data_IF_154808326643
#
_entry.id   IF_154808326643
#
_cell.length_a   1.000
_cell.length_b   1.000
_cell.length_c   1.000
_cell.angle_alpha   90.00
_cell.angle_beta   90.00
_cell.angle_gamma   90.00
#
_symmetry.space_group_name_H-M   'P 1'
#
loop_
_entity.id
_entity.type
_entity.pdbx_description
1 polymer ?
#
# COMPACT_ATOMS: atom_id res chain seq x y z
N UNK A 1 8.03 -28.13 -1.77
CA UNK A 1 6.47 -28.39 -2.57
C UNK A 1 6.26 -29.51 -3.25
N UNK A 2 5.26 -30.37 -3.14
CA UNK A 2 5.54 -31.82 -3.77
C UNK A 2 5.27 -31.63 -5.46
N UNK A 3 5.60 -32.62 -6.03
CA UNK A 3 5.32 -32.37 -7.75
C UNK A 3 3.81 -31.65 -8.12
N UNK A 4 2.90 -32.18 -7.70
CA UNK A 4 1.37 -31.56 -7.98
C UNK A 4 1.49 -30.07 -7.35
N UNK A 5 1.94 -29.35 -6.55
CA UNK A 5 1.98 -28.08 -5.50
C UNK A 5 2.50 -27.41 -6.87
N UNK A 6 4.26 -27.84 -7.22
CA UNK A 6 4.63 -27.31 -8.23
C UNK A 6 3.68 -27.12 -9.66
N UNK A 7 2.92 -28.21 -10.08
CA UNK A 7 2.16 -27.52 -11.69
C UNK A 7 0.65 -26.83 -11.25
N UNK A 8 0.40 -26.98 -9.74
CA UNK A 8 -0.63 -26.15 -9.50
C UNK A 8 -0.51 -24.53 -9.40
N UNK A 9 0.66 -24.42 -8.97
CA UNK A 9 1.39 -22.71 -8.76
C UNK A 9 2.04 -22.64 -10.52
N UNK A 10 2.12 -23.58 -11.13
CA UNK A 10 2.66 -22.88 -12.73
C UNK A 10 1.12 -22.81 -13.42
N UNK A 11 0.25 -23.77 -13.40
CA UNK A 11 -0.85 -23.26 -13.31
C UNK A 11 -1.64 -22.17 -13.06
N UNK A 12 -1.61 -21.54 -11.81
CA UNK A 12 -2.30 -20.90 -11.14
C UNK A 12 -0.93 -19.43 -11.48
N UNK A 13 0.54 -19.43 -11.85
CA UNK A 13 0.94 -18.35 -12.55
C UNK A 13 0.61 -17.85 -14.14
N UNK A 14 0.19 -18.80 -15.02
CA UNK A 14 0.11 -18.84 -16.14
C UNK A 14 -1.38 -18.12 -16.20
N UNK A 15 -2.67 -18.97 -15.38
CA UNK A 15 -3.78 -17.87 -15.66
C UNK A 15 -3.68 -16.92 -15.16
N UNK A 16 -2.88 -16.55 -13.65
CA UNK A 16 -2.94 -14.83 -13.36
C UNK A 16 -2.32 -13.75 -14.67
N UNK A 17 -1.24 -14.56 -15.33
CA UNK A 17 -0.74 -13.67 -16.34
C UNK A 17 -1.46 -13.61 -17.61
N UNK A 18 -2.20 -15.08 -18.22
CA UNK A 18 -3.25 -15.05 -18.95
C UNK A 18 -4.27 -13.79 -19.00
N UNK A 19 -4.66 -14.20 -17.71
CA UNK A 19 -5.56 -12.75 -17.15
C UNK A 19 -5.75 -11.49 -17.04
N UNK A 20 -4.46 -11.01 -16.56
CA UNK A 20 -4.04 -9.82 -16.68
C UNK A 20 -3.56 -9.05 -18.28
N UNK A 21 -2.91 -10.24 -19.30
CA UNK A 21 -2.59 -9.90 -20.66
C UNK A 21 -3.35 -9.33 -21.66
N UNK A 22 -4.80 -10.31 -21.30
CA UNK A 22 -5.87 -10.24 -22.00
C UNK A 22 -6.98 -8.96 -21.81
N UNK A 23 -6.95 -8.66 -20.14
CA UNK A 23 -7.72 -7.65 -19.55
C UNK A 23 -6.87 -6.58 -20.36
N UNK A 24 -5.74 -6.45 -19.73
CA UNK A 24 -4.60 -5.09 -20.36
C UNK A 24 -4.47 -4.88 -22.29
N UNK A 25 -5.25 -6.02 -22.79
CA UNK A 25 -4.86 -5.38 -24.16
C UNK A 25 -6.67 -5.43 -24.38
N UNK A 26 -7.84 -5.53 -23.42
CA UNK A 26 -9.27 -5.26 -23.92
C UNK A 26 -9.90 -3.64 -23.58
N UNK A 27 -9.41 -3.11 -22.43
CA UNK A 27 -9.49 -1.69 -21.80
C UNK A 27 -8.20 -1.06 -21.57
N UNK A 28 -8.42 0.15 -22.67
CA UNK A 28 -7.28 1.04 -22.35
C UNK A 28 -7.37 1.82 -21.24
N UNK A 29 -8.27 1.45 -19.96
CA UNK A 29 -7.85 1.83 -18.53
C UNK A 29 -7.98 3.67 -18.30
N UNK A 30 -7.70 3.94 -17.58
CA UNK A 30 -7.80 5.56 -17.15
C UNK A 30 -6.06 5.82 -17.77
N UNK A 31 -6.55 6.47 -19.01
CA UNK A 31 -5.17 6.49 -19.98
C UNK A 31 -4.69 8.33 -19.95
N UNK A 32 -5.13 9.02 -18.87
CA UNK A 32 -4.73 10.36 -18.39
C UNK A 32 -3.37 10.06 -17.14
N UNK A 33 -3.37 8.90 -16.41
CA UNK A 33 -2.51 8.16 -15.59
C UNK A 33 -1.36 8.11 -16.22
N UNK A 34 -1.78 7.28 -17.10
CA UNK A 34 -1.02 6.34 -18.25
C UNK A 34 0.49 7.16 -18.75
N UNK A 35 -0.50 8.40 -19.50
CA UNK A 35 0.01 9.11 -20.31
C UNK A 35 1.29 10.25 -19.54
N UNK A 36 0.53 10.48 -18.38
CA UNK A 36 2.26 10.81 -17.45
C UNK A 36 2.81 10.04 -17.34
N UNK A 37 2.78 8.66 -17.01
CA UNK A 37 3.57 7.77 -17.19
C UNK A 37 4.39 7.64 -18.13
N UNK A 38 4.06 7.47 -19.21
CA UNK A 38 4.57 7.10 -20.68
C UNK A 38 5.76 8.86 -20.69
N UNK A 39 5.06 9.77 -20.83
CA UNK A 39 6.04 11.28 -20.87
C UNK A 39 6.89 11.15 -19.84
N UNK A 40 7.38 10.82 -18.09
CA UNK A 40 7.89 11.20 -17.26
C UNK A 40 9.00 9.57 -17.89
N UNK A 41 8.80 8.57 -18.44
CA UNK A 41 9.59 7.48 -18.79
C UNK A 41 10.75 7.94 -20.48
N UNK A 42 9.79 8.92 -20.86
CA UNK A 42 10.49 9.71 -22.04
C UNK A 42 11.47 10.93 -21.54
N UNK A 43 11.10 11.70 -20.81
CA UNK A 43 11.45 12.83 -20.06
C UNK A 43 12.91 12.24 -19.40
N UNK A 44 12.92 11.15 -18.94
CA UNK A 44 14.00 10.62 -17.80
C UNK A 44 15.09 9.91 -18.72
N UNK A 45 14.56 9.16 -20.16
CA UNK A 45 15.50 9.17 -20.93
C UNK A 45 15.90 10.65 -21.96
N UNK A 46 15.56 11.72 -22.07
CA UNK A 46 15.77 12.69 -22.51
C UNK A 46 17.11 13.43 -21.31
N UNK A 47 16.60 13.88 -20.74
CA UNK A 47 17.02 14.83 -19.03
C UNK A 47 18.32 13.73 -18.24
N UNK A 48 18.24 12.68 -18.50
CA UNK A 48 18.58 11.64 -17.57
C UNK A 48 17.73 12.06 -15.54
N UNK A 49 17.92 10.64 -15.27
CA UNK A 49 16.70 10.80 -14.00
C UNK A 49 17.52 11.58 -13.27
N UNK A 50 18.72 11.77 -13.00
CA UNK A 50 19.46 13.13 -12.08
C UNK A 50 19.10 14.62 -12.20
N UNK A 51 18.28 14.75 -13.32
CA UNK A 51 17.86 16.09 -13.50
C UNK A 51 16.49 16.18 -14.44
N UNK A 52 15.84 15.18 -14.16
CA UNK A 52 14.78 14.92 -14.81
C UNK A 52 13.83 16.11 -13.96
N UNK A 53 13.84 16.29 -12.74
CA UNK A 53 13.13 16.97 -11.65
C UNK A 53 13.06 18.42 -11.82
N UNK A 54 14.41 19.00 -12.93
CA UNK A 54 14.58 20.28 -12.93
C UNK A 54 13.56 20.58 -14.34
N UNK A 55 13.82 19.99 -15.21
CA UNK A 55 13.06 19.98 -16.38
C UNK A 55 11.61 19.93 -16.53
N UNK A 56 10.92 19.04 -15.82
CA UNK A 56 9.39 18.35 -15.84
C UNK A 56 8.96 18.96 -14.18
N UNK A 57 8.26 20.13 -13.76
CA UNK A 57 7.22 20.29 -12.24
C UNK A 57 6.60 19.35 -12.13
N UNK A 58 6.01 18.42 -13.23
CA UNK A 58 4.41 17.83 -12.63
C UNK A 58 5.11 16.41 -12.56
N UNK A 59 5.98 16.23 -12.39
CA UNK A 59 6.50 14.63 -11.46
C UNK A 59 6.51 14.43 -10.48
N UNK A 60 5.35 13.87 -9.98
CA UNK A 60 5.32 14.09 -8.32
C UNK A 60 5.75 12.99 -7.59
N UNK A 61 6.15 11.57 -8.22
CA UNK A 61 6.07 10.43 -7.65
C UNK A 61 8.27 10.43 -7.87
N UNK A 62 8.22 9.82 -6.37
CA UNK A 62 9.55 9.37 -6.11
C UNK A 62 10.50 8.32 -7.42
N UNK A 63 11.81 8.73 -7.35
CA UNK A 63 12.67 8.33 -8.07
C UNK A 63 13.11 6.85 -8.51
N UNK A 64 12.46 5.89 -7.59
CA UNK A 64 13.07 4.57 -7.98
C UNK A 64 11.72 3.90 -8.90
N UNK A 65 10.62 4.75 -8.95
CA UNK A 65 9.85 4.39 -9.88
C UNK A 65 9.77 4.71 -11.40
N UNK A 66 10.53 6.47 -11.67
CA UNK A 66 11.18 6.48 -12.67
C UNK A 66 11.93 5.65 -12.96
N UNK A 67 13.34 5.03 -11.97
CA UNK A 67 14.12 4.15 -12.33
C UNK A 67 13.65 3.27 -13.19
N UNK A 68 12.96 2.38 -13.10
CA UNK A 68 11.55 1.66 -13.00
C UNK A 68 11.46 1.68 -14.58
N UNK A 69 10.71 2.84 -14.65
CA UNK A 69 10.04 3.03 -15.69
C UNK A 69 11.31 3.40 -16.97
N UNK A 70 12.73 3.95 -16.94
CA UNK A 70 13.14 4.46 -17.87
C UNK A 70 14.18 3.00 -18.02
N UNK A 71 14.27 1.79 -17.25
CA UNK A 71 14.99 0.79 -17.45
C UNK A 71 14.26 -0.21 -18.45
N UNK A 72 12.62 0.14 -18.34
CA UNK A 72 11.81 -0.58 -18.91
C UNK A 72 11.41 0.14 -20.82
N UNK A 73 11.79 1.53 -20.64
CA UNK A 73 11.84 2.58 -21.66
C UNK A 73 12.84 2.04 -22.79
N UNK A 74 14.46 1.84 -21.97
CA UNK A 74 15.27 0.90 -22.56
C UNK A 74 15.03 -0.11 -23.35
N UNK A 75 14.62 -1.06 -22.52
CA UNK A 75 14.34 -2.25 -23.05
C UNK A 75 12.95 -2.24 -24.17
N UNK A 76 11.91 -1.76 -24.35
CA UNK A 76 11.38 -1.41 -25.64
C UNK A 76 12.07 -0.82 -26.50
N UNK A 77 12.93 0.36 -26.47
CA UNK A 77 13.30 0.59 -27.38
C UNK A 77 14.93 -0.67 -28.45
N UNK A 78 15.12 -0.95 -27.40
CA UNK A 78 15.94 -2.36 -27.48
C UNK A 78 14.91 -3.55 -29.07
N UNK A 79 13.73 -3.86 -28.35
CA UNK A 79 13.01 -4.56 -28.88
C UNK A 79 12.12 -3.38 -30.30
N UNK A 80 12.36 -1.95 -30.65
CA UNK A 80 11.60 -1.28 -31.40
C UNK A 80 10.40 -1.08 -31.37
N UNK A 81 9.81 -1.29 -29.88
CA UNK A 81 8.78 -0.77 -29.69
C UNK A 81 8.38 0.27 -29.09
N UNK A 82 7.30 1.11 -29.36
CA UNK A 82 7.02 2.52 -29.07
C UNK A 82 5.97 2.42 -27.88
N UNK A 83 6.02 2.70 -26.24
CA UNK A 83 5.38 2.59 -25.57
C UNK A 83 3.86 3.90 -25.41
N UNK A 84 2.83 3.17 -25.72
CA UNK A 84 1.59 4.02 -25.67
C UNK A 84 0.74 3.70 -24.74
N UNK A 85 0.33 4.66 -24.14
CA UNK A 85 -0.97 4.92 -23.18
C UNK A 85 -1.95 4.10 -23.48
N UNK A 86 -2.54 3.49 -22.79
CA UNK A 86 -3.59 2.83 -23.14
C UNK A 86 -3.67 1.33 -23.41
N UNK A 87 -1.94 0.91 -24.08
CA UNK A 87 -2.07 -0.07 -24.26
C UNK A 87 -1.42 -0.97 -23.62
N UNK A 88 -1.18 -2.31 -24.29
CA UNK A 88 0.21 -3.44 -23.45
C UNK A 88 1.20 -2.90 -23.39
N UNK A 89 1.52 -1.90 -24.24
CA UNK A 89 3.40 -1.61 -24.58
C UNK A 89 3.97 -0.41 -23.39
N UNK A 90 2.83 -0.29 -22.97
CA UNK A 90 2.92 0.35 -21.55
C UNK A 90 2.92 -0.43 -20.43
N UNK A 91 1.88 -0.73 -20.31
CA UNK A 91 0.79 -1.97 -19.10
C UNK A 91 2.02 -3.03 -19.20
N UNK A 92 3.06 -3.69 -19.81
CA UNK A 92 3.65 -5.04 -19.62
C UNK A 92 4.46 -4.66 -18.09
N UNK A 93 5.24 -3.49 -18.08
CA UNK A 93 6.01 -3.36 -16.82
C UNK A 93 5.06 -3.63 -15.33
N UNK A 94 3.89 -3.16 -15.83
CA UNK A 94 3.16 -3.27 -14.44
C UNK A 94 3.06 -5.13 -14.53
N UNK A 95 2.26 -5.29 -14.92
CA UNK A 95 1.90 -6.76 -15.13
C UNK A 95 3.13 -7.48 -14.76
N UNK A 96 4.28 -7.65 -15.13
CA UNK A 96 5.56 -8.25 -15.01
C UNK A 96 6.18 -7.79 -13.58
N UNK A 97 5.63 -6.41 -13.02
CA UNK A 97 5.92 -6.40 -11.43
C UNK A 97 4.86 -7.12 -10.32
N UNK A 98 3.80 -7.22 -11.05
CA UNK A 98 2.57 -8.46 -10.42
C UNK A 98 2.76 -9.94 -10.42
N UNK A 99 3.80 -9.91 -11.50
CA UNK A 99 4.25 -11.37 -11.50
C UNK A 99 4.63 -11.95 -10.03
N UNK A 100 6.18 -10.77 -10.64
CA UNK A 100 7.34 -10.50 -9.81
C UNK A 100 6.38 -10.81 -8.04
N UNK A 101 5.53 -9.80 -7.99
CA UNK A 101 5.12 -9.90 -6.53
C UNK A 101 4.29 -11.57 -6.25
N UNK A 102 3.78 -11.90 -6.76
CA UNK A 102 3.08 -13.47 -6.58
C UNK A 102 4.24 -14.48 -6.46
N UNK A 103 5.26 -14.61 -6.81
CA UNK A 103 6.44 -15.10 -6.81
C UNK A 103 6.81 -15.06 -5.47
N UNK A 104 7.18 -12.96 -5.32
CA UNK A 104 7.78 -13.23 -3.83
C UNK A 104 6.96 -13.81 -2.80
N UNK A 105 5.12 -13.51 -2.92
CA UNK A 105 4.56 -14.24 -1.81
C UNK A 105 4.22 -15.31 -2.04
N UNK A 106 4.81 -16.51 -2.94
CA UNK A 106 4.94 -18.24 -3.28
C UNK A 106 6.24 -18.38 -1.78
N UNK A 107 7.05 -17.38 -1.86
CA UNK A 107 8.36 -17.61 -1.04
C UNK A 107 8.09 -17.09 0.40
N UNK A 108 7.60 -15.92 0.61
CA UNK A 108 7.28 -15.50 2.04
C UNK A 108 6.33 -15.93 2.11
N UNK A 109 5.29 -16.94 1.85
CA UNK A 109 4.15 -17.68 2.40
C UNK A 109 4.88 -18.90 2.64
N UNK A 110 6.05 -19.20 2.37
CA UNK A 110 6.58 -20.52 3.11
C UNK A 110 6.76 -20.98 3.94
N UNK A 111 6.16 -22.32 4.63
CA UNK A 111 6.45 -22.58 6.14
C UNK A 111 5.25 -21.58 7.12
N UNK A 112 4.70 -20.51 6.48
CA UNK A 112 3.96 -19.54 7.85
C UNK A 112 2.46 -19.87 7.57
N UNK A 113 2.19 -20.90 7.14
CA UNK A 113 0.52 -20.89 7.69
C UNK A 113 0.24 -22.53 7.13
N UNK A 114 -1.19 -22.46 7.23
CA UNK A 114 -1.91 -23.85 6.88
C UNK A 114 -1.66 -23.84 5.58
N UNK A 115 -1.69 -24.97 4.45
CA UNK A 115 -1.60 -25.00 3.03
C UNK A 115 -2.74 -24.01 2.37
N UNK A 116 -4.09 -24.39 3.29
CA UNK A 116 -5.48 -23.82 2.02
C UNK A 116 -5.10 -22.41 2.40
N UNK A 117 -4.60 -21.98 3.76
CA UNK A 117 -4.74 -20.76 3.69
C UNK A 117 -3.73 -19.84 2.88
N UNK A 118 -2.48 -20.07 2.75
CA UNK A 118 -1.54 -19.94 1.61
C UNK A 118 -1.87 -20.02 0.18
N UNK A 119 -2.44 -21.44 -0.39
CA UNK A 119 -3.36 -21.20 -1.69
C UNK A 119 -4.58 -20.23 -1.64
N UNK A 120 -4.96 -19.65 -0.92
CA UNK A 120 -5.98 -19.01 -0.78
C UNK A 120 -5.25 -17.30 -0.84
N UNK A 121 -4.18 -17.38 -0.63
CA UNK A 121 -3.52 -15.81 -0.68
C UNK A 121 -2.88 -15.79 -2.02
N UNK A 122 -2.25 -17.09 -2.12
CA UNK A 122 -1.61 -17.42 -3.53
C UNK A 122 -2.50 -16.96 -4.61
N UNK A 123 -4.35 -17.43 -4.77
CA UNK A 123 -5.01 -17.68 -5.70
C UNK A 123 -5.91 -16.22 -5.57
N UNK A 124 -5.74 -15.20 -4.53
CA UNK A 124 -5.86 -13.86 -4.24
C UNK A 124 -4.76 -12.67 -4.76
N UNK A 125 -3.65 -13.16 -4.34
CA UNK A 125 -2.44 -12.62 -5.59
C UNK A 125 -2.59 -12.51 -6.89
N UNK A 126 -2.87 -13.71 -7.20
CA UNK A 126 -3.00 -13.87 -8.72
C UNK A 126 -4.64 -13.87 -9.64
N UNK A 127 -5.40 -13.83 -8.46
CA UNK A 127 -7.05 -13.74 -9.37
C UNK A 127 -7.42 -12.53 -8.88
N UNK A 128 -7.09 -12.19 -7.50
CA UNK A 128 -7.95 -10.52 -7.40
C UNK A 128 -8.18 -9.81 -7.97
N UNK A 129 -9.61 -9.19 -8.36
CA UNK A 129 -10.16 -8.95 -9.40
C UNK A 129 -9.88 -7.08 -8.75
N UNK A 130 -9.59 -6.88 -7.62
CA UNK A 130 -8.64 -5.32 -7.19
C UNK A 130 -7.30 -4.89 -8.00
N UNK A 131 -6.79 -6.21 -7.50
CA UNK A 131 -4.99 -5.92 -8.08
C UNK A 131 -5.13 -6.14 -9.68
N UNK A 132 -5.96 -7.25 -10.62
CA UNK A 132 -5.91 -7.08 -11.77
C UNK A 132 -6.73 -6.03 -12.50
N UNK A 133 -7.51 -5.16 -11.64
CA UNK A 133 -8.08 -4.10 -12.44
C UNK A 133 -7.03 -2.91 -12.02
N UNK A 134 -6.44 -2.97 -11.22
CA UNK A 134 -5.16 -1.79 -10.51
C UNK A 134 -4.39 -1.73 -11.80
N UNK A 135 -3.45 -2.97 -11.82
CA UNK A 135 -2.03 -3.03 -12.54
C UNK A 135 -2.49 -3.42 -13.99
N UNK A 136 -3.22 -4.64 -14.47
CA UNK A 136 -3.16 -4.93 -16.02
C UNK A 136 -4.63 -3.49 -16.96
N UNK A 137 -5.71 -3.20 -16.07
CA UNK A 137 -6.77 -2.66 -16.37
C UNK A 137 -6.08 -1.14 -16.60
N UNK A 138 -5.83 -0.38 -15.44
CA UNK A 138 -5.51 0.72 -15.01
C UNK A 138 -4.16 1.37 -14.95
N UNK A 139 -3.21 0.39 -14.74
CA UNK A 139 -1.92 0.69 -15.56
C UNK A 139 -0.66 1.57 -14.27
N UNK A 140 -1.45 0.93 -13.36
CA UNK A 140 -0.82 1.54 -11.70
C UNK A 140 0.10 0.43 -10.56
N UNK A 141 0.87 1.34 -9.94
CA UNK A 141 2.39 0.54 -9.74
C UNK A 141 1.83 0.00 -8.56
N UNK A 142 0.70 0.68 -7.39
CA UNK A 142 0.35 0.03 -6.03
C UNK A 142 0.63 -1.58 -5.66
N UNK A 143 0.61 -1.93 -6.26
CA UNK A 143 0.68 -3.50 -5.79
C UNK A 143 2.59 -3.60 -5.25
N UNK A 144 3.28 -3.13 -6.21
CA UNK A 144 4.57 -3.00 -6.11
C UNK A 144 5.02 -2.08 -4.40
N UNK A 145 4.35 -1.19 -4.19
CA UNK A 145 3.90 -0.09 -3.14
C UNK A 145 3.82 -1.13 -1.92
N UNK A 146 2.69 -1.80 -2.02
CA UNK A 146 1.90 -2.64 -1.08
C UNK A 146 2.77 -3.34 -0.57
N UNK A 147 3.51 -4.22 -1.48
CA UNK A 147 4.39 -5.64 -1.64
C UNK A 147 5.83 -4.61 -0.72
N UNK A 148 6.53 -3.94 -1.14
CA UNK A 148 7.32 -3.05 -0.36
C UNK A 148 7.04 -2.90 1.08
N UNK A 149 5.81 -2.60 1.27
CA UNK A 149 5.39 -2.15 2.66
C UNK A 149 5.30 -3.11 3.59
N UNK A 150 4.41 -4.26 2.89
CA UNK A 150 4.37 -5.93 3.16
C UNK A 150 5.86 -6.31 3.85
N UNK A 151 6.59 -6.16 2.93
CA UNK A 151 8.01 -7.11 3.35
C UNK A 151 8.65 -6.07 4.25
N UNK A 152 8.32 -4.92 4.50
CA UNK A 152 9.18 -4.23 5.67
C UNK A 152 8.42 -5.03 7.28
N UNK A 153 7.41 -4.86 7.17
CA UNK A 153 6.82 -5.50 8.34
C UNK A 153 6.99 -6.89 8.48
N UNK A 154 6.74 -7.66 7.26
CA UNK A 154 7.36 -8.84 7.53
C UNK A 154 8.93 -9.61 7.96
N UNK A 155 9.46 -8.34 7.69
CA UNK A 155 11.15 -9.06 7.60
C UNK A 155 11.23 -7.93 9.59
N UNK A 156 10.31 -6.89 9.97
CA UNK A 156 10.33 -6.01 11.11
C UNK A 156 10.85 -7.17 12.29
N UNK A 157 11.03 -8.16 12.78
CA UNK A 157 11.19 -9.26 13.66
C UNK A 157 12.69 -9.54 13.90
N UNK A 158 12.95 -10.51 12.68
CA UNK A 158 13.72 -11.25 11.40
C UNK A 158 15.06 -10.17 10.97
N UNK A 159 15.38 -9.34 10.64
CA UNK A 159 15.89 -8.58 10.21
C UNK A 159 15.49 -6.83 10.54
N UNK A 160 15.57 -6.19 11.30
CA UNK A 160 15.48 -4.59 11.10
C UNK A 160 16.00 -3.91 10.51
N UNK A 161 16.75 -4.78 9.78
CA UNK A 161 17.85 -3.57 8.49
C UNK A 161 16.88 -3.77 7.13
N UNK A 162 16.65 -5.08 6.90
CA UNK A 162 16.06 -5.76 5.91
C UNK A 162 14.63 -4.64 6.02
N UNK A 163 13.77 -4.63 6.70
CA UNK A 163 12.76 -3.76 7.35
C UNK A 163 12.90 -1.89 6.91
N UNK A 164 13.71 -2.02 7.55
CA UNK A 164 14.01 -0.03 7.30
C UNK A 164 14.94 0.01 5.70
N UNK A 165 15.20 -1.25 5.18
CA UNK A 165 15.84 -1.27 3.11
C UNK A 165 14.34 -1.47 2.55
N UNK A 166 13.24 -2.01 2.85
CA UNK A 166 12.11 -2.12 2.10
C UNK A 166 11.33 -1.01 2.37
N UNK A 167 11.23 -0.49 4.11
CA UNK A 167 10.66 1.07 3.79
C UNK A 167 11.04 2.18 2.96
N UNK A 168 12.19 2.24 2.83
CA UNK A 168 12.96 3.37 2.11
C UNK A 168 12.89 2.89 0.79
N UNK A 169 12.62 1.73 0.45
CA UNK A 169 12.35 1.46 -1.17
C UNK A 169 10.90 1.50 -1.35
N UNK A 170 9.91 1.59 -0.37
CA UNK A 170 8.50 2.00 -0.54
C UNK A 170 8.18 3.27 -0.51
N UNK A 171 9.01 4.43 0.01
CA UNK A 171 9.33 5.44 0.04
C UNK A 171 9.87 5.90 -1.24
N UNK A 172 10.79 5.38 -1.76
CA UNK A 172 11.75 5.92 -3.63
C UNK A 172 10.39 5.43 -3.80
N UNK A 173 9.73 4.99 -3.73
CA UNK A 173 8.63 4.11 -4.94
C UNK A 173 7.44 5.27 -5.13
N UNK A 174 6.89 5.38 -4.14
CA UNK A 174 5.59 5.95 -3.57
C UNK A 174 5.73 6.80 -2.08
N UNK A 175 5.34 7.95 -1.93
CA UNK A 175 5.36 8.76 -0.13
C UNK A 175 4.61 8.28 0.25
N UNK A 176 3.15 7.58 -0.30
CA UNK A 176 2.27 7.05 0.03
C UNK A 176 2.54 6.06 1.30
N UNK A 177 3.75 5.30 1.09
CA UNK A 177 4.43 4.58 1.63
C UNK A 177 4.69 4.70 3.48
N UNK A 178 4.59 5.93 3.58
CA UNK A 178 4.92 6.50 5.07
C UNK A 178 4.02 6.01 5.38
N UNK A 179 2.81 5.45 5.19
CA UNK A 179 1.53 5.29 6.26
C UNK A 179 2.07 4.04 7.30
N UNK A 180 2.95 3.18 6.42
CA UNK A 180 3.22 2.16 7.79
C UNK A 180 4.51 2.70 8.46
N UNK A 181 4.95 4.20 9.34
CA UNK A 181 6.10 4.78 9.53
C UNK A 181 5.58 4.37 10.95
N UNK A 182 4.09 4.65 11.15
CA UNK A 182 3.59 4.74 12.75
C UNK A 182 3.90 3.96 13.28
N UNK A 183 3.56 2.41 12.41
CA UNK A 183 3.61 1.10 12.90
C UNK A 183 5.30 0.60 13.48
N UNK A 184 6.36 1.16 12.49
CA UNK A 184 7.41 0.62 12.53
C UNK A 184 7.82 1.59 14.30
N UNK A 185 6.89 2.72 14.08
CA UNK A 185 7.13 3.89 15.22
C UNK A 185 7.04 2.97 16.74
N UNK A 186 6.04 3.00 16.44
CA UNK A 186 5.55 2.28 17.77
C UNK A 186 6.25 1.00 18.36
N UNK A 187 6.31 0.10 17.31
CA UNK A 187 7.44 -1.03 17.78
C UNK A 187 8.64 -0.58 18.09
N UNK A 188 9.37 0.25 17.87
CA UNK A 188 10.40 1.03 18.01
C UNK A 188 10.32 1.56 19.50
N UNK A 189 9.52 2.09 19.71
CA UNK A 189 8.77 3.22 20.99
C UNK A 189 8.67 1.61 22.17
N UNK A 190 8.44 0.48 21.79
CA UNK A 190 7.82 -0.51 22.95
C UNK A 190 9.22 -1.45 22.90
N UNK A 191 10.20 -1.59 21.63
CA UNK A 191 11.60 -1.62 21.81
C UNK A 191 12.37 -0.79 22.86
N UNK A 192 12.61 0.61 22.58
CA UNK A 192 12.88 1.53 23.69
C UNK A 192 12.65 1.17 24.84
N UNK A 193 11.43 1.15 25.36
CA UNK A 193 10.79 1.13 26.69
C UNK A 193 11.40 0.21 27.55
N UNK A 194 11.56 -1.12 26.69
CA UNK A 194 12.27 -2.38 26.99
C UNK A 194 13.85 -2.26 26.96
N UNK A 195 14.61 -1.23 26.91
CA UNK A 195 15.61 -0.81 26.72
C UNK A 195 16.49 -1.58 25.92
N UNK A 196 15.56 -1.89 24.64
CA UNK A 196 16.73 -2.86 23.54
C UNK A 196 16.77 -1.77 22.39
N UNK A 197 17.89 -1.06 21.65
CA UNK A 197 18.01 -0.32 21.18
C UNK A 197 18.29 -0.72 19.73
N UNK A 198 18.74 -1.82 19.74
CA UNK A 198 19.31 -2.28 18.19
C UNK A 198 18.53 -2.40 17.24
N UNK A 199 17.40 -2.77 17.38
CA UNK A 199 15.86 -2.52 16.14
C UNK A 199 16.10 -1.01 15.76
N UNK A 200 15.87 0.05 16.62
CA UNK A 200 16.20 1.00 16.11
C UNK A 200 17.27 1.56 15.40
N UNK A 201 18.40 1.17 15.30
CA UNK A 201 19.57 1.92 14.82
C UNK A 201 19.99 0.94 13.62
N UNK A 202 19.34 -0.55 13.66
CA UNK A 202 19.50 -1.16 12.53
C UNK A 202 18.23 -0.90 11.05
N UNK A 203 17.22 -0.28 11.76
CA UNK A 203 15.98 0.31 11.26
C UNK A 203 16.54 1.43 10.39
N UNK A 204 17.33 2.06 11.04
CA UNK A 204 17.75 3.50 10.81
C UNK A 204 18.64 3.48 9.85
N UNK A 205 19.58 2.52 9.74
CA UNK A 205 20.75 2.08 9.05
C UNK A 205 20.32 1.62 7.77
N UNK A 206 18.98 0.58 8.20
CA UNK A 206 18.70 0.00 6.69
C UNK A 206 17.98 1.52 6.02
N UNK A 207 17.14 2.15 6.53
CA UNK A 207 16.70 3.69 6.02
C UNK A 207 17.46 4.37 5.26
N UNK A 208 18.46 4.76 5.75
CA UNK A 208 19.83 5.81 5.19
C UNK A 208 19.99 4.94 4.29
N UNK A 209 20.37 3.56 4.21
CA UNK A 209 21.62 3.01 2.36
C UNK A 209 20.76 3.43 1.48
N UNK A 210 19.82 3.27 1.15
CA UNK A 210 18.84 3.73 -0.30
C UNK A 210 18.57 5.08 -0.02
N UNK A 211 18.58 5.56 0.44
CA UNK A 211 18.00 6.94 0.62
C UNK A 211 19.27 8.25 0.61
N UNK A 212 20.39 7.78 1.14
CA UNK A 212 21.75 8.21 0.98
C UNK A 212 22.03 7.93 -0.61
N UNK A 213 22.32 6.71 -0.79
CA UNK A 213 22.47 6.39 -2.90
C UNK A 213 22.17 7.36 -3.51
N UNK A 214 20.57 7.62 -3.45
CA UNK A 214 19.35 8.39 -4.01
C UNK A 214 19.85 10.10 -4.16
N UNK A 215 20.04 10.27 -2.77
CA UNK A 215 20.33 11.43 -2.40
C UNK A 215 21.87 12.02 -3.14
N UNK A 216 22.67 11.30 -2.81
CA UNK A 216 23.91 11.93 -2.91
C UNK A 216 23.94 11.42 -5.27
N UNK A 217 23.48 10.48 -5.44
CA UNK A 217 23.19 11.02 -7.06
C UNK A 217 22.86 12.08 -7.19
N UNK A 218 21.24 12.35 -6.89
CA UNK A 218 20.63 13.65 -7.41
C UNK A 218 21.57 14.42 -7.11
N UNK A 219 22.00 14.76 -6.04
CA UNK A 219 23.06 16.15 -5.12
C UNK A 219 24.53 16.16 -6.55
N UNK A 220 24.87 15.07 -7.04
CA UNK A 220 25.80 14.57 -8.37
C UNK A 220 25.59 15.45 -9.52
N UNK A 221 24.13 15.51 -9.49
CA UNK A 221 23.30 16.00 -10.81
C UNK A 221 22.31 17.20 -10.48
N UNK A 222 22.84 18.00 -9.54
CA UNK A 222 22.33 19.54 -9.21
C UNK A 222 21.03 18.81 -8.59
N UNK A 223 19.68 17.98 -9.08
CA UNK A 223 18.46 17.64 -8.94
C UNK A 223 18.09 17.73 -7.94
N UNK A 224 18.76 17.61 -6.49
CA UNK A 224 18.47 17.17 -5.54
C UNK A 224 17.51 17.48 -4.46
N UNK A 225 17.56 19.08 -4.65
CA UNK A 225 16.62 19.73 -4.36
C UNK A 225 15.22 20.05 -5.03
N UNK A 226 14.91 19.57 -6.49
CA UNK A 226 14.22 19.48 -7.32
C UNK A 226 13.24 18.20 -7.06
N UNK A 227 14.16 17.48 -6.60
CA UNK A 227 13.48 15.71 -6.65
C UNK A 227 12.68 15.20 -5.57
N UNK A 228 13.22 16.37 -4.23
CA UNK A 228 12.74 16.70 -2.47
C UNK A 228 11.60 16.64 -2.74
N UNK A 229 11.79 18.74 -3.54
CA UNK A 229 10.19 19.53 -3.71
C UNK A 229 9.19 18.95 -4.17
N UNK A 230 9.25 18.05 -5.72
CA UNK A 230 8.20 17.62 -5.95
C UNK A 230 8.27 16.33 -5.60
N UNK A 231 8.46 15.27 -5.33
CA UNK A 231 8.30 13.50 -4.94
C UNK A 231 7.86 13.79 -3.59
N UNK A 232 8.20 14.60 -2.44
CA UNK A 232 7.71 14.90 -1.26
C UNK A 232 7.10 16.03 -0.71
N UNK A 233 7.52 17.30 -0.74
CA UNK A 233 7.46 18.21 -0.15
C UNK A 233 6.17 18.99 -1.14
N UNK A 234 5.48 18.99 -2.15
CA UNK A 234 4.08 19.57 -2.75
C UNK A 234 3.47 18.43 -2.50
N UNK A 235 3.37 17.29 -1.99
CA UNK A 235 2.52 16.21 -2.46
C UNK A 235 1.35 16.71 -1.24
N UNK A 236 1.23 17.10 0.09
CA UNK A 236 0.05 17.84 0.35
C UNK A 236 -0.65 18.97 0.23
N UNK A 237 -1.77 18.98 -0.61
CA UNK A 237 -2.27 20.69 -1.39
C UNK A 237 -2.67 20.05 -2.64
N UNK A 238 -2.10 19.00 -3.02
CA UNK A 238 -1.92 19.11 -4.41
C UNK A 238 -3.22 19.02 -5.31
N UNK A 239 -4.01 17.71 -4.63
CA UNK A 239 -5.42 17.70 -4.79
C UNK A 239 -6.36 18.05 -3.52
N UNK A 240 -7.04 19.51 -3.53
CA UNK A 240 -7.78 20.16 -2.69
C UNK A 240 -8.90 19.55 -2.46
N UNK A 241 -9.13 18.56 -2.96
CA UNK A 241 -11.03 17.66 -3.26
C UNK A 241 -10.69 17.05 -1.49
N UNK A 242 -12.08 16.99 -1.01
CA UNK A 242 -12.51 16.40 0.15
C UNK A 242 -11.86 14.70 -0.12
N UNK A 243 -12.77 14.01 -1.50
CA UNK A 243 -12.11 13.20 -1.76
C UNK A 243 -11.84 13.09 -3.36
N UNK A 244 -10.87 12.31 -3.90
CA UNK A 244 -10.75 11.68 -5.51
C UNK A 244 -11.03 11.07 -5.81
N UNK A 245 -12.27 10.52 -5.84
CA UNK A 245 -13.22 9.70 -6.75
C UNK A 245 -12.72 7.90 -5.06
N UNK A 246 -12.28 8.51 -3.94
CA UNK A 246 -12.21 7.28 -3.19
C UNK A 246 -13.62 6.98 -2.41
N UNK A 247 -14.41 6.32 -2.35
CA UNK A 247 -15.73 5.72 -1.56
C UNK A 247 -15.29 5.50 -0.20
N UNK A 248 -14.75 6.83 0.56
CA UNK A 248 -14.37 7.11 2.10
C UNK A 248 -15.61 7.71 2.60
N UNK A 249 -15.47 8.02 3.95
CA UNK A 249 -16.23 9.16 4.16
C UNK A 249 -16.74 10.24 3.87
N UNK A 250 -15.72 10.84 3.18
CA UNK A 250 -16.11 11.79 2.50
C UNK A 250 -16.71 11.97 0.95
N UNK A 251 -17.11 10.63 0.45
CA UNK A 251 -17.79 10.61 -0.91
C UNK A 251 -19.14 10.82 -0.14
N UNK A 252 -20.09 11.90 0.18
CA UNK A 252 -21.20 11.99 0.61
C UNK A 252 -21.79 11.54 2.13
N UNK A 253 -21.31 11.04 2.68
CA UNK A 253 -21.47 10.38 3.75
C UNK A 253 -21.11 11.09 5.21
N UNK A 254 -20.60 12.19 5.43
CA UNK A 254 -20.53 13.41 5.99
C UNK A 254 -21.24 14.68 5.37
N UNK A 255 -21.87 14.40 4.52
CA UNK A 255 -22.92 15.62 3.75
C UNK A 255 -22.39 16.58 2.63
N UNK A 256 -20.96 15.99 2.65
CA UNK A 256 -19.85 16.89 1.40
C UNK A 256 -20.49 16.41 0.26
N UNK A 257 -20.27 17.08 -0.80
CA UNK A 257 -20.14 16.87 -2.42
C UNK A 257 -18.86 16.08 -2.18
N UNK A 258 -17.81 15.10 -3.47
CA UNK A 258 -16.47 14.99 -3.13
C UNK A 258 -16.24 15.67 -3.94
N UNK A 259 -16.28 16.58 -4.72
CA UNK A 259 -15.14 17.87 -5.42
C UNK A 259 -15.40 19.19 -4.22
N UNK A 260 -16.14 18.86 -3.34
CA UNK A 260 -15.69 19.99 -2.41
C UNK A 260 -14.44 20.08 -1.94
N UNK A 261 -13.93 21.76 -1.66
CA UNK A 261 -12.37 21.76 -1.49
C UNK A 261 -12.25 21.55 0.16
N UNK A 262 -11.13 21.05 0.43
CA UNK A 262 -11.40 20.43 2.01
C UNK A 262 -10.56 21.53 3.00
N UNK A 263 -10.08 22.61 2.17
CA UNK A 263 -10.29 24.13 3.06
C UNK A 263 -11.07 24.46 3.95
N UNK A 264 -12.46 24.50 3.31
CA UNK A 264 -13.84 24.59 3.64
C UNK A 264 -13.69 24.32 5.45
N UNK A 265 -13.76 25.71 6.18
CA UNK A 265 -14.16 24.82 7.36
C UNK A 265 -15.61 24.82 8.16
N UNK A 266 -15.67 23.58 8.77
CA UNK A 266 -17.06 23.76 9.78
C UNK A 266 -16.80 24.22 10.97
N UNK A 267 -18.00 25.10 11.39
CA UNK A 267 -18.44 26.16 12.14
C UNK A 267 -17.29 27.85 12.20
N UNK A 268 -16.75 27.27 11.30
CA UNK A 268 -16.08 28.91 10.93
C UNK A 268 -14.17 28.46 11.60
N UNK A 269 -14.25 27.30 11.93
CA UNK A 269 -12.94 27.18 13.06
C UNK A 269 -11.60 26.14 12.25
N UNK A 270 -12.32 25.06 12.25
CA UNK A 270 -11.30 23.83 11.55
C UNK A 270 -11.54 23.32 10.48
N UNK A 271 -10.70 23.27 9.24
CA UNK A 271 -11.21 23.44 8.10
C UNK A 271 -10.64 21.71 7.83
N UNK A 272 -12.06 20.58 6.89
CA UNK A 272 -12.29 19.38 6.59
C UNK A 272 -10.56 18.94 6.63
N UNK A 273 -9.80 19.39 6.02
CA UNK A 273 -7.93 18.28 6.00
C UNK A 273 -7.99 18.50 7.40
N UNK A 274 -8.08 19.44 8.80
CA UNK A 274 -7.74 19.40 9.36
C UNK A 274 -8.50 18.15 10.13
N UNK A 275 -9.91 17.97 9.61
CA UNK A 275 -10.67 16.78 10.49
C UNK A 275 -10.00 15.30 10.62
N UNK A 276 -9.58 15.59 8.94
CA UNK A 276 -9.07 14.43 7.94
C UNK A 276 -7.74 13.94 8.73
N UNK A 277 -6.96 14.61 9.06
CA UNK A 277 -5.90 14.99 9.76
C UNK A 277 -5.85 14.41 10.83
N UNK A 278 -7.22 15.11 11.75
CA UNK A 278 -7.40 14.24 13.72
C UNK A 278 -7.22 12.57 13.83
N UNK A 279 -8.73 12.69 12.68
CA UNK A 279 -9.25 11.04 12.31
C UNK A 279 -7.99 10.21 12.25
N UNK A 280 -7.21 10.69 11.18
CA UNK A 280 -6.03 9.65 11.17
C UNK A 280 -5.12 9.76 12.20
N UNK A 281 -4.77 10.64 12.66
CA UNK A 281 -4.01 10.51 13.79
C UNK A 281 -4.52 9.70 15.12
N UNK A 282 -5.60 9.80 15.32
CA UNK A 282 -7.01 9.20 16.35
C UNK A 282 -6.39 7.21 15.84
N UNK A 283 -6.25 7.01 14.33
CA UNK A 283 -6.17 5.79 13.91
C UNK A 283 -4.60 4.89 14.50
N UNK A 284 -3.62 6.24 14.18
CA UNK A 284 -2.56 5.73 13.94
C UNK A 284 -1.92 5.48 16.01
N UNK A 285 -2.87 6.61 16.71
CA UNK A 285 -2.75 6.33 18.18
C UNK A 285 -3.41 5.20 18.48
N UNK A 286 -4.82 4.66 17.89
CA UNK A 286 -5.44 3.30 18.19
C UNK A 286 -4.33 2.14 18.26
N UNK A 287 -3.76 2.06 16.50
CA UNK A 287 -2.63 1.00 16.04
C UNK A 287 -1.66 0.82 17.45
N UNK A 288 -1.28 2.04 18.00
CA UNK A 288 -0.35 2.12 19.23
C UNK A 288 -0.59 1.91 20.38
N UNK A 289 -1.84 1.94 20.79
CA UNK A 289 -2.35 1.30 22.10
C UNK A 289 -2.76 -0.36 21.99
N UNK A 290 -2.94 -0.56 20.42
CA UNK A 290 -2.90 -2.08 20.33
C UNK A 290 -1.59 -2.85 20.10
N UNK A 291 -0.69 -2.72 20.03
CA UNK A 291 0.96 -2.77 19.85
C UNK A 291 1.43 -2.87 21.22
N UNK A 292 0.97 -1.44 22.05
CA UNK A 292 1.75 -1.57 23.42
C UNK A 292 1.24 -2.32 24.28
N UNK A 293 -0.19 -2.63 24.45
CA UNK A 293 -1.17 -3.19 25.13
C UNK A 293 -1.13 -4.98 24.94
N UNK A 294 -0.30 -5.31 24.07
CA UNK A 294 -0.19 -6.43 23.22
C UNK A 294 0.80 -7.22 24.39
N UNK A 295 1.02 -8.59 25.20
CA UNK A 295 2.00 -9.19 26.25
C UNK A 295 3.20 -9.77 24.85
N UNK A 296 2.93 -9.82 24.09
CA UNK A 296 3.71 -10.25 22.72
C UNK A 296 3.33 -9.11 21.53
N UNK A 297 4.80 -8.87 20.80
CA UNK A 297 4.51 -8.36 19.29
C UNK A 297 4.96 -9.72 18.43
N UNK A 298 3.88 -10.15 17.46
CA UNK A 298 4.17 -11.08 16.45
C UNK A 298 4.22 -10.23 14.95
N UNK A 299 4.78 -11.12 13.79
CA UNK A 299 4.71 -11.05 12.18
C UNK A 299 3.10 -10.58 12.32
N UNK A 300 1.76 -11.13 12.66
CA UNK A 300 0.89 -10.76 12.98
C UNK A 300 -0.04 -10.04 13.31
N UNK A 301 0.75 -9.23 14.57
CA UNK A 301 -0.12 -8.12 15.14
C UNK A 301 0.70 -6.99 14.14
N UNK A 302 1.67 -7.02 13.70
CA UNK A 302 2.13 -5.45 13.01
C UNK A 302 1.71 -5.94 11.51
N UNK A 303 1.32 -6.56 10.95
CA UNK A 303 0.36 -6.69 9.88
C UNK A 303 -1.28 -6.40 9.86
N UNK A 304 -1.52 -6.68 10.81
CA UNK A 304 -2.84 -6.08 11.60
C UNK A 304 -3.46 -4.22 11.53
N UNK A 305 -2.03 -3.97 12.72
CA UNK A 305 -1.74 -2.93 12.65
C UNK A 305 -1.52 -1.78 11.09
N UNK A 306 -0.36 -2.60 10.20
CA UNK A 306 -0.32 -2.25 9.20
C UNK A 306 -1.53 -1.73 7.88
N UNK A 307 -2.54 -3.15 8.04
CA UNK A 307 -3.69 -2.88 7.73
C UNK A 307 -4.40 -1.92 7.97
N UNK A 308 -4.79 -1.84 9.44
CA UNK A 308 -5.62 -1.23 9.87
C UNK A 308 -5.10 0.37 9.39
N UNK A 309 -3.86 0.74 9.87
CA UNK A 309 -3.52 2.29 9.50
C UNK A 309 -3.42 2.54 7.73
N UNK A 310 -2.74 1.81 7.08
CA UNK A 310 -3.39 1.43 5.67
C UNK A 310 -5.29 1.67 5.16
N UNK A 311 -5.69 1.33 5.87
CA UNK A 311 -7.38 1.45 5.00
C UNK A 311 -7.89 2.57 6.14
N UNK A 312 -7.51 2.97 7.33
CA UNK A 312 -7.77 4.12 8.12
C UNK A 312 -6.77 5.25 6.69
N UNK A 313 -6.10 4.91 6.73
CA UNK A 313 -5.81 6.06 5.70
C UNK A 313 -6.14 6.91 4.85
N UNK A 314 -6.58 5.33 4.16
CA UNK A 314 -7.85 5.39 2.56
C UNK A 314 -9.17 6.18 3.35
N UNK A 315 -9.59 6.00 4.22
CA UNK A 315 -10.43 6.02 5.12
C UNK A 315 -11.04 8.00 5.40
N UNK A 316 -10.05 8.25 6.26
CA UNK A 316 -9.78 9.00 7.32
C UNK A 316 -9.73 10.49 6.41
N UNK A 317 -8.43 10.87 6.08
CA UNK A 317 -8.13 11.66 5.48
C UNK A 317 -8.88 12.39 3.89
N UNK A 318 -8.52 13.48 4.29
CA UNK A 318 -9.07 14.55 2.77
C UNK A 318 -7.96 14.49 1.86
N UNK A 319 -8.23 14.33 0.56
CA UNK A 319 -7.22 14.13 -0.61
C UNK A 319 -6.77 12.63 -1.03
N UNK A 320 -7.69 12.02 -0.80
CA UNK A 320 -7.47 10.73 -1.31
C UNK A 320 -8.46 10.27 -2.38
N UNK A 321 -7.36 9.36 -3.34
CA UNK A 321 -7.66 8.62 -4.46
C UNK A 321 -8.19 7.09 -4.21
N UNK A 322 -9.38 6.87 -5.13
CA UNK A 322 -9.91 5.22 -4.96
C UNK A 322 -8.68 4.16 -5.19
N UNK A 323 -7.49 4.49 -6.31
CA UNK A 323 -6.30 3.59 -5.32
C UNK A 323 -5.47 3.18 -4.30
N UNK A 324 -5.94 4.22 -3.56
CA UNK A 324 -4.96 4.32 -2.13
C UNK A 324 -5.46 3.05 -1.17
N UNK A 325 -6.74 2.58 -1.29
CA UNK A 325 -7.03 1.50 -1.01
C UNK A 325 -6.30 -0.05 -0.76
N UNK A 326 -5.39 -0.02 -2.46
CA UNK A 326 -4.78 -1.22 -2.17
C UNK A 326 -3.89 -1.48 -1.98
N UNK A 327 -2.72 -1.05 -1.77
CA UNK A 327 -1.53 -1.13 -0.35
C UNK A 327 -2.19 -1.60 1.35
N UNK A 328 -3.61 -1.13 1.53
CA UNK A 328 -4.22 -2.18 2.54
C UNK A 328 -4.97 -3.28 2.18
N UNK A 329 -5.21 -3.46 0.82
CA UNK A 329 -5.32 -4.70 0.35
C UNK A 329 -4.59 -5.87 0.66
N UNK A 330 -3.38 -5.56 0.20
CA UNK A 330 -1.85 -6.47 -0.33
C UNK A 330 -1.36 -6.68 1.25
N UNK A 331 -1.63 -5.65 2.33
CA UNK A 331 -1.12 -6.16 3.30
C UNK A 331 -2.56 -7.31 4.35
N UNK A 332 -3.46 -7.01 4.03
CA UNK A 332 -4.77 -8.01 4.35
C UNK A 332 -4.54 -9.29 3.94
N UNK A 333 -3.94 -9.10 2.62
CA UNK A 333 -4.08 -11.00 1.96
C UNK A 333 -2.41 -11.73 2.66
N UNK A 334 -1.94 -10.52 3.50
CA UNK A 334 -1.07 -11.18 4.15
C UNK A 334 -1.26 -11.25 5.38
N UNK A 335 -1.98 -10.51 5.95
CA UNK A 335 -2.92 -11.05 6.96
C UNK A 335 -3.19 -12.13 7.43
N UNK A 336 -4.68 -12.44 6.42
CA UNK A 336 -5.10 -14.11 6.41
C UNK A 336 -4.33 -14.79 6.30
N UNK A 337 -2.87 -15.29 5.63
CA UNK A 337 -1.77 -16.07 6.11
C UNK A 337 -1.91 -16.29 7.44
N UNK A 338 -1.85 -15.62 8.65
CA UNK A 338 -1.56 -15.90 9.68
C UNK A 338 -2.75 -15.88 10.83
N UNK A 339 -3.61 -15.14 10.33
CA UNK A 339 -5.05 -14.99 10.91
C UNK A 339 -6.36 -15.16 10.08
N UNK A 340 -7.00 -16.49 9.93
CA UNK A 340 -8.02 -16.55 9.17
C UNK A 340 -9.10 -15.94 9.18
N UNK A 341 -9.45 -15.42 10.54
CA UNK A 341 -10.19 -14.20 11.01
C UNK A 341 -10.57 -13.11 10.03
N UNK A 342 -9.33 -12.87 9.68
CA UNK A 342 -9.41 -11.68 8.69
C UNK A 342 -9.96 -11.94 7.14
N UNK A 343 -10.34 -13.43 6.53
CA UNK A 343 -10.85 -13.72 5.04
C UNK A 343 -11.98 -12.92 4.79
N UNK A 344 -12.99 -12.58 5.78
CA UNK A 344 -14.09 -11.85 5.62
C UNK A 344 -13.77 -10.71 5.01
N UNK A 345 -12.64 -9.78 6.02
CA UNK A 345 -12.64 -8.88 5.43
C UNK A 345 -11.52 -8.83 4.13
N UNK A 346 -10.68 -9.59 3.76
CA UNK A 346 -10.12 -9.59 2.54
C UNK A 346 -11.26 -9.91 1.12
N UNK A 347 -12.29 -10.53 1.49
CA UNK A 347 -13.26 -11.02 0.57
C UNK A 347 -13.83 -9.87 0.52
N UNK A 348 -14.90 -8.99 1.42
CA UNK A 348 -15.18 -7.71 1.04
C UNK A 348 -14.50 -7.02 0.69
N UNK A 349 -13.10 -6.44 1.09
CA UNK A 349 -12.53 -5.41 0.32
C UNK A 349 -11.96 -5.43 -1.04
N UNK A 350 -11.84 -6.83 -1.14
CA UNK A 350 -10.74 -7.12 -2.77
C UNK A 350 -12.66 -6.91 -3.62
N UNK A 351 -13.64 -6.75 -3.41
CA UNK A 351 -15.35 -6.88 -4.03
C UNK A 351 -15.23 -5.33 -4.15
N UNK A 352 -15.24 -4.44 -2.51
CA UNK A 352 -15.90 -3.01 -2.82
C UNK A 352 -14.59 -2.50 -3.64
N UNK A 353 -13.10 -2.11 -2.83
CA UNK A 353 -11.99 -1.66 -3.97
C UNK A 353 -12.27 -2.72 -5.37
N UNK A 354 -12.29 -3.20 -6.10
CA UNK A 354 -12.97 -3.68 -7.16
C UNK A 354 -13.64 -2.74 -7.85
N UNK A 355 -14.86 -2.94 -7.52
CA UNK A 355 -15.92 -1.64 -7.28
C UNK A 355 -15.47 -0.20 -7.45
N UNK A 356 -14.69 0.92 -6.74
CA UNK A 356 -14.50 1.30 -6.50
C UNK A 356 -13.65 2.06 -7.92
N UNK A 357 -12.61 1.05 -8.30
CA UNK A 357 -11.69 1.19 -9.12
C UNK A 357 -12.42 0.86 -10.29
N UNK A 358 -13.52 0.27 -11.08
CA UNK A 358 -13.94 -0.05 -12.07
C UNK A 358 -15.01 0.87 -12.60
N UNK A 359 -15.89 1.09 -11.77
CA UNK A 359 -16.44 2.50 -11.58
C UNK A 359 -15.78 3.63 -12.15
N UNK A 360 -14.33 3.95 -11.55
CA UNK A 360 -13.44 4.97 -12.18
C UNK A 360 -12.86 5.09 -13.36
N UNK A 361 -12.57 4.00 -13.36
CA UNK A 361 -12.13 3.67 -14.75
C UNK A 361 -13.14 3.91 -15.87
N UNK A 362 -14.43 3.36 -16.26
CA UNK A 362 -15.71 3.55 -16.83
C UNK A 362 -15.84 4.92 -16.97
N UNK A 363 -15.64 5.92 -15.64
CA UNK A 363 -16.16 7.05 -15.42
C UNK A 363 -17.70 6.86 -15.37
N UNK A 364 -18.01 5.74 -14.44
CA UNK A 364 -19.36 5.67 -13.86
C UNK A 364 -19.61 5.42 -12.73
N UNK A 365 -18.39 6.40 -11.76
CA UNK A 365 -18.87 6.66 -10.53
C UNK A 365 -20.75 6.68 -9.85
N UNK A 366 -21.72 5.96 -9.43
CA UNK A 366 -22.59 5.91 -8.92
C UNK A 366 -23.12 6.70 -7.98
N UNK A 367 -23.64 7.67 -7.42
CA UNK A 367 -24.19 8.05 -6.17
C UNK A 367 -24.63 7.21 -4.99
N UNK A 368 -25.80 6.35 -5.74
CA UNK A 368 -25.86 5.41 -5.00
C UNK A 368 -25.17 4.23 -4.84
N UNK A 369 -24.77 3.77 -5.10
CA UNK A 369 -23.86 2.28 -5.26
C UNK A 369 -22.69 3.01 -4.49
N UNK A 370 -22.06 4.27 -5.10
CA UNK A 370 -20.78 4.71 -4.39
C UNK A 370 -20.80 4.74 -2.92
N UNK A 371 -22.32 5.64 -1.97
CA UNK A 371 -22.53 5.43 -0.95
C UNK A 371 -22.75 4.32 0.03
N UNK A 372 -23.52 3.09 -0.87
CA UNK A 372 -23.70 1.92 -0.25
C UNK A 372 -22.11 0.95 -0.02
N UNK A 373 -20.94 1.48 -1.23
CA UNK A 373 -20.05 0.80 -0.91
C UNK A 373 -19.20 1.48 0.59
N UNK A 374 -19.43 3.16 0.23
CA UNK A 374 -18.96 3.49 1.17
C UNK A 374 -19.24 2.93 2.69
N UNK A 375 -20.15 3.27 2.58
CA UNK A 375 -21.09 2.37 4.13
C UNK A 375 -20.00 0.81 4.38
N UNK A 376 -20.03 0.00 3.52
CA UNK A 376 -19.25 -1.22 4.13
C UNK A 376 -18.02 -1.29 4.11
N UNK A 377 -17.44 0.12 3.34
CA UNK A 377 -15.72 0.36 4.00
C UNK A 377 -15.85 1.24 5.32
N UNK A 378 -16.91 1.46 5.44
CA UNK A 378 -16.93 1.83 7.29
C UNK A 378 -17.15 0.47 8.27
N UNK A 379 -18.09 -0.58 7.76
CA UNK A 379 -18.57 -1.62 8.48
C UNK A 379 -17.08 -2.34 8.46
N UNK A 380 -16.01 -2.53 7.17
CA UNK A 380 -15.44 -2.87 7.23
C UNK A 380 -14.05 -2.48 8.10
N UNK A 381 -13.82 -0.94 8.28
CA UNK A 381 -12.98 0.20 9.35
C UNK A 381 -13.47 -0.98 10.67
N UNK A 382 -14.72 -0.55 10.99
CA UNK A 382 -15.35 -0.75 12.22
C UNK A 382 -15.27 -2.35 13.00
N UNK A 383 -15.05 -3.36 12.22
CA UNK A 383 -14.68 -4.86 12.15
C UNK A 383 -13.17 -5.39 12.00
N UNK A 384 -12.26 -4.63 11.47
CA UNK A 384 -10.99 -4.22 11.56
C UNK A 384 -10.89 -3.98 13.76
N UNK A 385 -11.34 -2.46 13.52
CA UNK A 385 -11.70 -2.38 15.25
C UNK A 385 -11.39 -3.52 16.25
N UNK A 386 -12.84 -3.72 15.48
CA UNK A 386 -13.43 -4.78 16.78
C UNK A 386 -12.53 -6.26 16.97
N UNK A 387 -12.31 -7.13 15.72
CA UNK A 387 -11.41 -8.11 15.72
C UNK A 387 -10.13 -7.61 17.00
N UNK A 388 -9.05 -6.61 16.62
CA UNK A 388 -8.37 -6.04 17.04
C UNK A 388 -8.30 -5.83 18.78
N UNK A 389 -9.55 -5.38 19.30
CA UNK A 389 -10.12 -5.02 20.74
C UNK A 389 -10.37 -6.63 21.21
N UNK A 390 -10.93 -7.41 20.50
CA UNK A 390 -11.04 -9.07 20.93
C UNK A 390 -9.52 -9.65 21.31
N UNK A 391 -8.94 -9.17 20.35
CA UNK A 391 -7.20 -10.37 21.16
C UNK A 391 -6.82 -9.14 21.50
N UNK A 392 -6.84 -7.90 21.89
CA UNK A 392 -6.53 -7.80 23.22
C UNK A 392 -7.23 -8.13 24.70
N UNK A 393 -8.50 -8.69 24.62
CA UNK A 393 -9.42 -9.17 25.31
C UNK A 393 -8.87 -10.22 26.02
N UNK A 394 -8.80 -11.55 24.55
CA UNK A 394 -7.95 -12.48 24.77
C UNK A 394 -6.95 -12.60 25.46
N UNK A 395 -5.90 -11.81 25.07
CA UNK A 395 -4.45 -11.59 26.01
C UNK A 395 -4.77 -11.17 26.89
N UNK A 396 -5.78 -11.22 27.56
CA UNK A 396 -5.72 -10.58 29.33
C UNK A 396 -6.13 -11.83 29.96
N UNK A 397 -7.48 -12.81 29.26
CA UNK A 397 -7.73 -13.94 30.08
C UNK A 397 -7.05 -15.45 30.56
N UNK A 398 -5.81 -15.01 29.62
CA UNK A 398 -5.10 -16.65 30.07
C UNK A 398 -4.11 -15.81 31.35
N UNK A 399 -4.73 -15.47 32.59
CA UNK A 399 -4.13 -15.22 33.71
C UNK A 399 -4.56 -16.81 34.32
N UNK A 400 -3.25 -17.63 34.67
CA UNK A 400 -3.42 -18.80 35.79
C UNK A 400 -3.91 -17.86 36.92
N UNK A 401 -4.49 -18.41 37.55
CA UNK A 401 -5.17 -18.58 39.01
C UNK A 401 -3.71 -18.14 39.74
N UNK A 402 -3.32 -17.27 40.62
CA UNK A 402 -2.36 -16.81 41.35
C UNK A 402 -2.78 -18.01 42.32
N UNK A 403 -2.01 -19.20 42.76
CA UNK A 403 -2.22 -20.46 43.73
C UNK A 403 -1.52 -19.14 44.93
N UNK A 404 -2.37 -18.94 45.70
CA UNK A 404 -1.89 -18.91 47.01
C UNK A 404 -2.03 -19.86 48.03
N UNK A 405 -0.45 -20.60 47.63
CA UNK A 405 0.06 -21.18 48.89
C UNK A 405 0.87 -20.23 49.47
N UNK A 406 0.18 -19.90 50.42
CA UNK A 406 0.97 -19.20 51.78
C UNK A 406 0.77 -20.22 52.95
N UNK A 407 1.40 -21.34 52.69
CA UNK A 407 2.00 -22.28 54.54
C UNK A 407 2.97 -22.12 54.66
N UNK A 408 3.37 -21.28 55.22
CA UNK A 408 4.30 -21.44 56.32
C UNK A 408 3.78 -20.65 57.53
#
# INVERSE_FOLDING_TARGET
>A
MTRQEWWALALLMAAGLGIRVWFGRQYAGFVSDQELFVQWMNQVREYGLGSVYLHNGGINYPPLFLWLLHGYGAVLQLLGITAAPGSLSYKSILILLDMLALLAVTWWSAGRADQRLRWMVLAGFALNPALIVNSAVWGQVDILNGMLMAGSILLLLASPLGAGILFALALLTKLQSIIIAPVLGWYVLRELASKRFRPLLWIVIGICIPFAGISLYFAGYGGLGAMLRAAYLSAVGMYTQVTMNALNIWYYLVGTAPITSDTVRLWGVISLRSIGFLLLFMAVIYAGIYLWKLRTINTAALLKAGVWVSFAFFMLPTEIHERYSIPALVLLLFTVILDRKWIGLATLLSLTITYNLWQVVNSQLQITGGILVTCLHVIALLWMAVLMLLELRNNRTDIPPVSNNRSY
#
